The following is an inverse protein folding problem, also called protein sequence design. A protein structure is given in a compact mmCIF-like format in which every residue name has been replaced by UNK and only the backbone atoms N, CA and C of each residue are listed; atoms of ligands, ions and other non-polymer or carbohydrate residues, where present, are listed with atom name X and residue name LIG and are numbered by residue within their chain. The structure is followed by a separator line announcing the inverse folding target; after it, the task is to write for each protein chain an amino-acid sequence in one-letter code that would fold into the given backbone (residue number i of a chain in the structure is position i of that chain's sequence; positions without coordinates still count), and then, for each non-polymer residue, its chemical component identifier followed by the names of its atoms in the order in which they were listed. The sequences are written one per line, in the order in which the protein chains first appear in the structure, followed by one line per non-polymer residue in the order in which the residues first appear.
data_IF_876531548934
#
_entry.id   IF_876531548934
#
_cell.length_a   1.000
_cell.length_b   1.000
_cell.length_c   1.000
_cell.angle_alpha   90.00
_cell.angle_beta   90.00
_cell.angle_gamma   90.00
#
_symmetry.space_group_name_H-M   'P 1'
#
loop_
_entity.id
_entity.type
_entity.pdbx_description
1 polymer ?
#
# COMPACT_ATOMS: atom_id res chain seq x y z
N UNK A 1 31.37 -18.38 23.72
CA UNK A 1 30.62 -17.93 24.76
C UNK A 1 29.24 -17.61 24.70
N UNK A 2 28.15 -18.84 24.52
CA UNK A 2 26.83 -18.70 24.05
C UNK A 2 26.34 -18.44 25.59
N UNK A 3 26.47 -17.14 26.34
CA UNK A 3 25.44 -16.44 27.41
C UNK A 3 24.07 -16.73 26.95
N UNK A 4 23.31 -17.58 27.45
CA UNK A 4 22.26 -18.05 27.60
C UNK A 4 21.46 -16.89 27.05
N UNK A 5 20.79 -16.45 25.92
CA UNK A 5 19.41 -14.90 25.25
C UNK A 5 19.11 -14.85 26.81
N UNK A 6 18.89 -15.72 27.22
CA UNK A 6 17.72 -15.03 28.80
C UNK A 6 18.38 -14.74 29.89
N UNK A 7 19.72 -14.77 30.08
CA UNK A 7 20.68 -13.44 30.81
C UNK A 7 20.50 -12.44 29.80
N UNK A 8 21.07 -12.31 28.86
CA UNK A 8 20.75 -11.19 27.99
C UNK A 8 19.32 -9.93 28.53
N UNK A 9 18.03 -10.94 28.01
CA UNK A 9 17.03 -10.45 28.25
C UNK A 9 16.44 -9.83 30.16
N UNK A 10 16.80 -10.74 30.80
CA UNK A 10 17.03 -10.37 32.15
C UNK A 10 17.83 -9.43 32.34
N UNK A 11 18.82 -9.12 32.04
CA UNK A 11 19.59 -7.97 32.05
C UNK A 11 19.25 -6.97 31.34
N UNK A 12 18.57 -6.72 30.16
CA UNK A 12 18.14 -5.48 29.58
C UNK A 12 16.91 -5.79 30.45
N UNK A 13 15.93 -6.51 31.07
CA UNK A 13 14.82 -5.74 31.62
C UNK A 13 15.27 -5.37 33.11
N UNK A 14 15.94 -5.49 33.92
CA UNK A 14 16.65 -5.24 34.94
C UNK A 14 17.53 -3.94 35.21
N UNK A 15 17.64 -3.35 33.47
CA UNK A 15 18.82 -2.11 33.49
C UNK A 15 17.64 -1.30 33.00
N UNK A 16 16.02 -1.82 32.15
CA UNK A 16 14.90 -0.58 32.12
C UNK A 16 14.15 -0.14 33.28
N UNK A 17 14.66 -0.42 34.03
CA UNK A 17 14.35 -0.35 35.59
C UNK A 17 15.25 1.14 36.51
N UNK A 18 16.40 1.15 35.90
CA UNK A 18 17.42 2.17 36.42
C UNK A 18 17.03 3.46 35.51
N UNK A 19 17.25 4.36 35.99
CA UNK A 19 17.18 5.81 35.28
C UNK A 19 18.38 6.18 34.05
N UNK A 20 19.16 5.12 34.00
CA UNK A 20 19.86 5.71 33.09
C UNK A 20 19.56 5.15 31.59
N UNK A 21 19.22 6.53 31.01
CA UNK A 21 19.22 6.41 29.22
C UNK A 21 20.08 5.96 28.70
N UNK A 22 21.32 6.05 28.78
CA UNK A 22 22.52 5.48 27.64
C UNK A 22 22.48 4.19 27.92
N UNK A 23 22.46 3.60 29.39
CA UNK A 23 22.60 2.15 29.69
C UNK A 23 21.30 1.35 29.02
N UNK A 24 20.26 1.82 28.86
CA UNK A 24 18.63 1.75 27.85
C UNK A 24 19.08 1.41 26.47
N UNK A 25 19.85 2.85 25.74
CA UNK A 25 20.19 2.74 24.50
C UNK A 25 21.18 1.42 24.37
N UNK A 26 22.10 1.45 24.68
CA UNK A 26 23.29 0.76 24.89
C UNK A 26 22.87 -1.26 24.57
N UNK A 27 22.23 -1.60 25.73
CA UNK A 27 21.40 -2.51 25.85
C UNK A 27 20.58 -3.07 25.04
N UNK A 28 19.47 -2.07 24.48
CA UNK A 28 18.75 -2.02 23.02
C UNK A 28 19.57 -2.61 21.75
N UNK A 29 20.57 -1.69 21.61
CA UNK A 29 21.49 -1.58 20.47
C UNK A 29 22.27 -3.30 20.40
N UNK A 30 22.49 -3.71 21.21
CA UNK A 30 23.13 -4.62 21.43
C UNK A 30 22.30 -5.79 21.45
N UNK A 31 21.48 -5.76 22.03
CA UNK A 31 19.97 -6.88 21.50
C UNK A 31 19.61 -7.20 20.28
N UNK A 32 19.15 -5.98 19.52
CA UNK A 32 19.15 -5.88 18.30
C UNK A 32 20.15 -6.26 17.37
N UNK A 33 21.33 -6.35 17.67
CA UNK A 33 22.66 -6.49 17.25
C UNK A 33 22.73 -8.16 17.24
N UNK A 34 22.53 -8.72 18.24
CA UNK A 34 22.28 -10.10 18.52
C UNK A 34 21.76 -10.74 17.70
N UNK A 35 20.25 -10.34 17.57
CA UNK A 35 19.16 -10.54 16.93
C UNK A 35 19.21 -10.37 15.56
N UNK A 36 19.90 -9.32 14.73
CA UNK A 36 20.08 -9.25 13.82
C UNK A 36 21.59 -10.39 13.52
N UNK A 37 22.12 -10.75 13.69
CA UNK A 37 23.66 -11.40 13.34
C UNK A 37 22.97 -13.18 13.51
N UNK A 38 21.97 -13.29 14.21
CA UNK A 38 22.17 -14.25 14.61
C UNK A 38 21.34 -15.39 13.45
N UNK A 39 22.75 -16.51 12.79
CA UNK A 39 22.05 -17.66 11.86
C UNK A 39 20.93 -17.91 11.94
N UNK A 40 19.85 -18.36 10.76
CA UNK A 40 18.57 -18.82 10.97
C UNK A 40 18.62 -20.52 11.48
N UNK A 41 19.78 -21.11 11.01
CA UNK A 41 20.05 -22.53 11.94
C UNK A 41 19.96 -22.75 13.73
N UNK A 42 19.84 -21.21 14.20
CA UNK A 42 20.33 -21.11 15.65
C UNK A 42 19.09 -20.41 16.16
N UNK A 43 18.91 -21.17 16.80
CA UNK A 43 17.37 -20.56 18.10
C UNK A 43 17.94 -20.08 19.07
N UNK A 44 17.54 -18.93 18.91
CA UNK A 44 17.79 -17.96 20.36
C UNK A 44 16.99 -18.94 21.41
N UNK A 45 15.58 -18.49 21.05
CA UNK A 45 14.24 -18.94 22.07
C UNK A 45 14.18 -19.74 21.67
N UNK A 46 14.42 -20.62 23.20
CA UNK A 46 14.04 -22.12 23.02
C UNK A 46 12.68 -22.25 24.11
N UNK A 47 12.05 -21.64 24.28
CA UNK A 47 10.82 -21.48 24.88
C UNK A 47 9.40 -20.61 24.36
N UNK A 48 8.68 -20.37 24.32
CA UNK A 48 7.19 -19.74 24.69
C UNK A 48 7.26 -18.82 25.62
N UNK A 49 7.83 -19.21 27.01
CA UNK A 49 7.91 -18.30 27.72
C UNK A 49 9.31 -17.16 27.46
N UNK A 50 10.04 -17.45 27.30
CA UNK A 50 11.41 -16.72 26.70
C UNK A 50 11.49 -15.55 25.69
N UNK A 51 10.14 -16.15 24.56
CA UNK A 51 10.20 -14.90 24.04
C UNK A 51 9.03 -13.71 24.27
N UNK A 52 8.17 -14.21 25.19
CA UNK A 52 7.05 -13.44 26.13
C UNK A 52 7.68 -12.65 26.63
N UNK A 53 9.07 -12.67 27.81
CA UNK A 53 10.11 -12.08 28.49
C UNK A 53 10.45 -11.22 27.55
N UNK A 54 11.07 -11.52 26.64
CA UNK A 54 11.46 -10.36 25.14
C UNK A 54 10.94 -9.48 24.90
N UNK A 55 9.46 -10.26 24.21
CA UNK A 55 8.44 -9.26 23.91
C UNK A 55 8.16 -7.84 24.74
N UNK A 56 7.84 -8.19 26.53
CA UNK A 56 7.78 -7.49 26.64
C UNK A 56 8.11 -6.50 27.43
N UNK A 57 9.92 -6.99 27.44
CA UNK A 57 11.19 -6.05 27.58
C UNK A 57 10.93 -5.08 26.67
N UNK A 58 10.93 -5.22 25.41
CA UNK A 58 10.84 -4.46 24.05
C UNK A 58 9.68 -3.71 23.97
N UNK A 59 8.18 -4.35 24.60
CA UNK A 59 6.96 -3.14 24.57
C UNK A 59 7.48 -1.72 25.78
N UNK A 60 8.02 -2.23 27.11
CA UNK A 60 8.69 -1.17 27.82
C UNK A 60 9.44 -0.43 27.26
N UNK A 61 10.26 -0.83 26.61
CA UNK A 61 11.56 0.09 26.14
C UNK A 61 10.90 1.21 25.15
N UNK A 62 10.03 0.07 24.20
CA UNK A 62 9.28 0.92 22.71
C UNK A 62 8.31 1.75 23.52
N UNK A 63 7.46 1.75 24.29
CA UNK A 63 7.13 2.91 25.73
C UNK A 63 7.83 3.72 26.04
N UNK A 64 8.92 3.71 26.01
CA UNK A 64 9.79 4.46 26.58
C UNK A 64 9.73 6.13 26.21
N UNK A 65 9.24 7.22 27.10
CA UNK A 65 9.54 8.60 27.01
C UNK A 65 10.74 9.34 26.34
N UNK A 66 11.75 8.37 26.09
CA UNK A 66 12.99 9.04 25.54
C UNK A 66 13.21 8.29 24.14
N UNK A 67 13.01 9.31 22.81
CA UNK A 67 12.99 9.07 21.10
C UNK A 67 14.21 8.20 21.52
N UNK A 68 15.25 8.07 21.75
CA UNK A 68 16.74 7.37 21.36
C UNK A 68 16.37 5.89 21.92
N UNK A 69 15.77 5.84 22.82
CA UNK A 69 15.28 4.30 23.95
C UNK A 69 14.85 3.80 22.84
N UNK A 70 13.58 4.82 22.95
CA UNK A 70 12.04 4.17 21.77
C UNK A 70 12.81 3.90 20.28
N UNK A 71 13.53 4.21 19.77
CA UNK A 71 14.10 4.00 18.61
C UNK A 71 15.16 3.18 18.50
N UNK A 72 15.75 2.52 19.42
CA UNK A 72 16.62 1.53 19.27
C UNK A 72 15.46 0.42 19.80
N UNK A 73 14.76 0.28 20.30
CA UNK A 73 13.57 -0.87 20.57
C UNK A 73 12.84 -1.19 19.70
N UNK A 74 12.18 -0.13 18.91
CA UNK A 74 11.76 -0.21 17.64
C UNK A 74 12.62 -1.21 16.46
N UNK A 75 13.95 -0.75 16.80
CA UNK A 75 15.05 -1.85 15.62
C UNK A 75 15.28 -3.34 16.28
N UNK A 76 15.17 -3.16 17.49
CA UNK A 76 15.50 -4.70 18.20
C UNK A 76 13.61 -5.33 17.79
N UNK A 77 12.88 -4.37 18.17
CA UNK A 77 11.53 -5.44 17.61
C UNK A 77 12.01 -5.54 16.05
N UNK A 78 12.03 -4.97 15.57
CA UNK A 78 11.87 -5.44 14.29
C UNK A 78 13.03 -6.87 13.80
N UNK A 79 14.07 -6.84 14.19
CA UNK A 79 14.92 -7.99 14.30
C UNK A 79 14.69 -8.71 15.01
N UNK A 80 13.62 -8.56 15.92
CA UNK A 80 13.16 -9.96 17.05
C UNK A 80 11.66 -10.39 16.47
N UNK A 81 10.91 -10.05 15.22
CA UNK A 81 10.10 -9.92 14.65
C UNK A 81 10.47 -11.20 13.54
N UNK A 82 11.14 -11.75 13.31
CA UNK A 82 12.11 -12.64 12.23
C UNK A 82 11.64 -14.26 12.83
N UNK A 83 11.21 -14.45 11.64
CA UNK A 83 9.86 -16.66 11.80
C UNK A 83 11.20 -17.23 13.22
N UNK A 84 12.54 -17.45 12.99
CA UNK A 84 13.41 -18.11 13.84
C UNK A 84 13.44 -17.53 14.80
N UNK A 85 13.18 -16.66 15.42
CA UNK A 85 12.99 -16.20 17.12
C UNK A 85 11.77 -16.32 17.26
N UNK A 86 10.60 -16.95 16.57
CA UNK A 86 9.47 -17.07 16.94
C UNK A 86 9.01 -18.24 16.78
N UNK A 87 9.74 -19.20 16.03
CA UNK A 87 9.67 -20.34 16.13
C UNK A 87 9.59 -21.63 17.05
N UNK A 88 9.50 -21.27 18.55
CA UNK A 88 8.83 -21.82 19.52
C UNK A 88 7.76 -21.96 19.97
N UNK A 89 6.94 -22.97 19.76
CA UNK A 89 5.20 -23.30 19.45
C UNK A 89 5.48 -23.17 21.31
N UNK A 90 3.94 -23.01 21.79
CA UNK A 90 3.06 -21.66 21.38
C UNK A 90 3.65 -20.67 20.86
N UNK A 91 3.21 -19.84 19.57
CA UNK A 91 3.47 -18.75 18.97
C UNK A 91 2.76 -17.40 20.27
N UNK A 92 3.79 -16.84 20.66
CA UNK A 92 2.52 -15.89 21.47
C UNK A 92 1.89 -14.87 20.50
N UNK A 93 1.42 -14.82 19.90
CA UNK A 93 0.69 -13.75 19.10
C UNK A 93 0.30 -12.41 19.92
N UNK A 94 -0.55 -12.79 20.91
CA UNK A 94 -1.17 -11.44 21.78
C UNK A 94 -0.14 -10.91 22.19
N UNK A 95 1.27 -11.45 22.65
CA UNK A 95 2.38 -10.48 23.25
C UNK A 95 2.96 -9.59 21.82
N UNK A 96 2.65 -10.45 20.84
CA UNK A 96 3.60 -9.51 19.53
C UNK A 96 2.61 -8.63 19.23
N UNK A 97 0.94 -8.77 19.21
CA UNK A 97 -0.08 -7.61 19.07
C UNK A 97 0.70 -6.51 20.10
N UNK A 98 0.28 -6.60 21.22
CA UNK A 98 0.31 -5.89 22.56
C UNK A 98 1.75 -4.97 22.43
N UNK A 99 2.84 -5.61 21.54
CA UNK A 99 4.26 -4.65 21.09
C UNK A 99 4.52 -4.10 19.53
N UNK A 100 3.38 -4.91 18.64
CA UNK A 100 3.23 -3.62 18.10
C UNK A 100 1.79 -2.56 18.09
N UNK A 101 0.97 -2.40 19.18
CA UNK A 101 0.37 -1.12 19.47
C UNK A 101 1.22 -0.38 19.90
N UNK A 102 2.20 -0.45 20.60
CA UNK A 102 3.28 -0.36 21.50
C UNK A 102 3.89 0.61 20.50
N UNK A 103 4.06 0.32 19.47
CA UNK A 103 4.91 1.06 18.18
C UNK A 103 4.05 1.93 17.86
N UNK A 104 3.41 1.64 17.65
CA UNK A 104 2.50 2.34 16.75
C UNK A 104 1.73 3.71 17.29
N UNK A 105 1.24 3.66 18.53
CA UNK A 105 0.55 4.00 19.88
C UNK A 105 1.80 5.11 19.83
N UNK A 106 3.05 4.88 19.97
CA UNK A 106 4.39 5.74 20.09
C UNK A 106 4.17 6.58 19.14
N UNK A 107 4.40 6.49 17.92
CA UNK A 107 4.26 6.69 16.49
C UNK A 107 3.62 8.04 16.97
N UNK A 108 1.97 7.38 16.83
CA UNK A 108 1.13 8.47 16.49
C UNK A 108 1.27 9.48 17.69
N UNK A 109 1.82 9.48 19.02
CA UNK A 109 1.68 10.63 19.97
C UNK A 109 3.01 11.28 19.63
N UNK A 110 4.11 11.07 18.89
CA UNK A 110 5.19 11.62 18.35
C UNK A 110 4.87 12.63 17.45
N UNK A 111 3.68 12.00 16.58
CA UNK A 111 3.22 12.94 15.65
C UNK A 111 2.21 13.58 15.75
N UNK A 112 1.53 14.16 17.36
CA UNK A 112 0.75 14.57 17.56
C UNK A 112 1.60 16.10 18.55
N UNK A 113 2.08 15.56 19.23
CA UNK A 113 2.31 16.66 20.06
C UNK A 113 3.19 17.87 19.24
N UNK A 114 3.97 17.79 17.74
CA UNK A 114 4.07 18.83 16.72
C UNK A 114 3.08 19.62 16.49
N UNK A 115 2.26 19.28 15.98
CA UNK A 115 0.94 19.84 16.22
C UNK A 115 0.53 20.99 16.74
N UNK A 116 0.63 20.96 18.28
CA UNK A 116 0.35 21.78 19.33
C UNK A 116 1.20 22.98 18.98
N UNK A 117 3.01 23.04 18.50
CA UNK A 117 3.83 23.66 18.69
C UNK A 117 3.43 24.62 16.92
N UNK A 118 2.98 24.05 16.19
CA UNK A 118 2.84 25.36 14.84
C UNK A 118 1.72 25.91 15.24
N UNK A 119 0.65 25.92 15.90
CA UNK A 119 -0.04 26.75 16.74
C UNK A 119 0.35 28.25 17.45
N UNK A 120 1.87 28.24 17.86
CA UNK A 120 2.50 28.92 19.08
C UNK A 120 3.30 30.07 17.81
N UNK A 121 3.35 30.07 16.53
CA UNK A 121 4.55 31.41 16.39
C UNK A 121 5.68 30.59 15.53
N UNK A 122 5.55 31.79 14.30
CA UNK A 122 6.99 32.07 12.94
C UNK A 122 8.10 31.88 13.53
N UNK A 123 8.94 31.17 14.92
CA UNK A 123 10.19 30.95 14.83
C UNK A 123 10.39 29.24 14.45
N UNK A 124 11.37 29.63 13.26
CA UNK A 124 12.59 28.57 12.86
C UNK A 124 12.08 27.56 12.07
N UNK A 125 11.81 27.56 11.02
CA UNK A 125 11.94 26.14 9.41
C UNK A 125 12.95 25.78 9.86
N UNK A 126 14.42 26.00 10.49
CA UNK A 126 15.32 25.25 10.12
C UNK A 126 15.14 24.31 11.17
N UNK A 127 14.49 24.21 12.53
CA UNK A 127 14.21 23.19 13.40
C UNK A 127 13.28 22.79 13.46
N UNK A 128 11.98 22.93 12.23
CA UNK A 128 11.09 22.38 11.82
C UNK A 128 11.38 21.31 10.74
N UNK A 129 12.69 21.75 9.74
CA UNK A 129 12.83 20.49 9.17
C UNK A 129 13.71 19.24 9.91
N UNK A 130 14.38 19.67 10.37
CA UNK A 130 14.89 18.44 11.36
C UNK A 130 14.20 17.81 11.78
N UNK A 131 12.87 18.02 13.00
CA UNK A 131 12.13 17.56 13.56
C UNK A 131 10.83 16.43 12.57
N UNK A 132 10.75 17.17 11.31
CA UNK A 132 10.36 15.91 10.04
C UNK A 132 10.94 15.18 9.57
N UNK A 133 12.55 15.07 9.38
CA UNK A 133 13.65 14.18 9.60
C UNK A 133 13.48 13.40 10.43
N UNK A 134 13.84 13.75 11.42
CA UNK A 134 13.27 12.35 12.66
C UNK A 134 11.96 12.19 13.14
N UNK A 135 11.11 12.11 12.54
CA UNK A 135 9.42 11.60 12.66
C UNK A 135 9.64 10.89 11.34
N UNK A 136 10.40 11.48 10.40
CA UNK A 136 10.32 10.40 9.41
C UNK A 136 11.21 9.24 9.51
N UNK A 137 12.10 9.18 9.66
CA UNK A 137 13.18 8.05 10.74
C UNK A 137 12.24 7.01 11.47
N UNK A 138 12.05 7.52 12.42
CA UNK A 138 11.02 6.59 13.01
C UNK A 138 10.14 5.80 13.20
N UNK A 139 9.19 7.01 11.97
CA UNK A 139 8.41 6.51 11.54
C UNK A 139 8.52 4.96 10.25
N UNK A 140 9.30 5.26 9.78
CA UNK A 140 9.73 4.26 8.56
C UNK A 140 10.31 3.51 9.37
N UNK A 141 11.26 3.38 11.02
CA UNK A 141 11.89 2.47 11.82
C UNK A 141 10.45 1.97 12.22
N UNK A 142 9.43 2.08 12.84
CA UNK A 142 8.20 1.69 13.15
C UNK A 142 7.39 0.56 12.09
N UNK A 143 7.47 1.55 11.12
CA UNK A 143 7.12 0.64 9.38
C UNK A 143 8.05 -0.55 9.18
N UNK A 144 9.18 -0.54 9.51
CA UNK A 144 9.77 -1.94 9.23
C UNK A 144 9.78 -3.03 9.71
N UNK A 145 9.59 -1.95 11.53
CA UNK A 145 8.95 -3.53 12.23
C UNK A 145 8.10 -4.00 12.00
N UNK A 146 6.23 -2.79 11.38
CA UNK A 146 5.69 -3.78 10.72
C UNK A 146 5.63 -4.81 9.91
N UNK A 147 6.13 -4.02 8.93
CA UNK A 147 6.57 -5.33 7.52
C UNK A 147 6.76 -6.46 8.03
N UNK A 148 7.91 -6.29 9.14
CA UNK A 148 8.89 -7.71 9.64
C UNK A 148 7.61 -8.77 10.54
N UNK A 149 6.53 -8.06 11.11
CA UNK A 149 5.35 -8.58 11.50
C UNK A 149 4.31 -9.63 10.31
N UNK A 150 4.18 -8.63 8.90
CA UNK A 150 3.50 -8.78 8.12
C UNK A 150 4.00 -10.05 7.46
N UNK A 151 5.52 -9.87 7.39
CA UNK A 151 6.12 -10.85 6.80
C UNK A 151 5.92 -12.33 7.16
N UNK A 152 6.46 -11.74 8.98
CA UNK A 152 6.59 -13.38 9.81
C UNK A 152 4.94 -14.12 9.70
N UNK A 153 3.88 -13.06 9.48
CA UNK A 153 2.27 -13.94 9.85
C UNK A 153 2.16 -14.45 7.75
N UNK A 154 3.06 -14.15 7.03
CA UNK A 154 3.03 -14.70 5.48
C UNK A 154 4.00 -16.45 5.78
N UNK A 155 4.81 -16.29 6.33
CA UNK A 155 6.08 -17.16 6.70
C UNK A 155 5.45 -18.23 7.74
N UNK A 156 4.45 -18.03 8.56
CA UNK A 156 3.85 -18.78 9.09
C UNK A 156 2.05 -19.77 8.35
N UNK A 157 1.99 -18.92 7.43
CA UNK A 157 0.81 -19.37 6.96
C UNK A 157 1.26 -20.70 6.62
N UNK A 158 2.19 -21.22 5.86
CA UNK A 158 2.75 -22.78 5.85
C UNK A 158 2.93 -23.48 6.59
N UNK A 159 2.94 -22.75 7.56
CA UNK A 159 3.51 -24.18 9.19
C UNK A 159 1.82 -24.43 10.28
N UNK A 160 2.09 -25.70 10.67
CA UNK A 160 0.51 -26.32 10.96
C UNK A 160 0.42 -25.57 12.57
N UNK A 161 2.39 -26.11 12.87
CA UNK A 161 2.00 -25.51 14.52
C UNK A 161 2.40 -23.94 14.79
N UNK A 162 2.14 -23.29 14.07
CA UNK A 162 2.36 -21.75 14.15
C UNK A 162 0.65 -21.63 13.89
N UNK A 163 -0.27 -22.01 13.51
CA UNK A 163 -1.56 -21.61 12.82
C UNK A 163 -2.30 -21.16 15.18
N UNK A 164 -2.24 -22.36 15.73
CA UNK A 164 -2.90 -21.99 16.96
C UNK A 164 -2.19 -22.47 18.30
N UNK A 165 -2.71 -22.38 19.35
CA UNK A 165 -1.40 -22.71 20.45
C UNK A 165 -2.00 -24.52 20.70
N UNK A 166 -1.56 -25.57 20.59
CA UNK A 166 -1.86 -26.75 20.20
C UNK A 166 -2.46 -27.34 21.98
N UNK A 167 -1.94 -26.13 23.00
CA UNK A 167 -2.67 -26.47 24.05
C UNK A 167 -4.05 -25.94 24.97
N UNK A 168 -3.94 -25.32 23.45
CA UNK A 168 -5.62 -24.68 24.18
C UNK A 168 -6.95 -25.47 23.90
N UNK A 169 -7.47 -26.25 24.80
CA UNK A 169 -8.72 -26.62 24.29
C UNK A 169 -9.85 -26.31 24.08
N UNK A 170 -10.49 -27.05 23.09
CA UNK A 170 -11.47 -27.39 22.14
C UNK A 170 -12.84 -26.35 21.92
N UNK A 171 -13.19 -26.20 23.64
CA UNK A 171 -14.41 -25.23 24.67
C UNK A 171 -13.13 -24.01 24.56
N UNK A 172 -12.84 -23.77 24.27
CA UNK A 172 -11.82 -22.35 24.85
C UNK A 172 -11.62 -21.01 23.48
N UNK A 173 -11.98 -19.97 24.23
CA UNK A 173 -11.31 -19.00 22.97
C UNK A 173 -10.39 -19.01 22.48
N UNK A 174 -9.72 -19.23 21.30
CA UNK A 174 -8.67 -19.52 20.11
C UNK A 174 -8.16 -17.74 20.22
N UNK A 175 -7.48 -17.44 21.36
CA UNK A 175 -7.11 -15.50 20.98
C UNK A 175 -6.22 -15.86 20.40
N UNK A 176 -5.15 -16.86 20.84
CA UNK A 176 -3.60 -16.82 19.85
C UNK A 176 -3.61 -17.58 18.78
N UNK A 177 -4.15 -17.32 18.08
CA UNK A 177 -4.24 -17.53 16.38
C UNK A 177 -3.32 -16.83 15.63
N UNK A 178 -3.35 -17.65 14.03
CA UNK A 178 -2.62 -16.79 13.00
C UNK A 178 -3.87 -15.68 12.47
N UNK A 179 -4.24 -16.45 12.25
CA UNK A 179 -5.97 -15.38 11.82
C UNK A 179 -6.24 -14.48 12.73
N UNK A 180 -6.33 -14.62 13.89
CA UNK A 180 -6.56 -13.31 14.90
C UNK A 180 -5.51 -12.76 14.73
N UNK A 181 -4.28 -12.95 14.49
CA UNK A 181 -3.08 -11.94 14.49
C UNK A 181 -3.33 -11.16 12.73
N UNK A 182 -3.41 -12.02 11.75
CA UNK A 182 -3.79 -11.19 10.18
C UNK A 182 -4.88 -10.44 10.04
N UNK A 183 -6.20 -10.50 11.41
CA UNK A 183 -6.97 -9.81 11.16
C UNK A 183 -6.24 -8.20 12.00
N UNK A 184 -5.88 -9.02 13.11
CA UNK A 184 -5.36 -7.38 13.20
C UNK A 184 -4.46 -6.60 12.96
N UNK A 185 -3.56 -7.03 12.09
CA UNK A 185 -1.95 -6.51 11.21
C UNK A 185 -3.41 -5.96 10.48
N UNK A 186 -4.13 -5.97 9.92
CA UNK A 186 -5.10 -5.63 8.71
C UNK A 186 -5.86 -4.44 10.06
N UNK A 187 -6.82 -4.62 10.22
CA UNK A 187 -6.93 -3.71 10.90
C UNK A 187 -6.53 -2.37 11.35
N UNK A 188 -4.96 -2.65 12.24
CA UNK A 188 -3.83 -1.93 12.46
C UNK A 188 -3.41 -0.88 11.32
N UNK A 189 -3.11 -1.53 10.67
CA UNK A 189 -3.21 -1.02 9.30
C UNK A 189 -3.67 0.05 8.60
N UNK A 190 -5.07 -0.02 8.68
CA UNK A 190 -6.56 0.59 8.50
C UNK A 190 -6.81 1.61 9.21
N UNK A 191 -6.32 1.62 10.65
CA UNK A 191 -6.68 2.31 11.45
C UNK A 191 -5.74 3.46 12.26
N UNK A 192 -4.66 3.15 11.64
CA UNK A 192 -3.34 4.00 12.38
C UNK A 192 -1.96 3.91 11.53
N UNK A 193 -2.09 2.90 10.76
CA UNK A 193 -0.64 3.03 9.42
C UNK A 193 -0.77 3.88 8.74
N UNK A 194 -2.26 4.06 7.44
CA UNK A 194 -2.77 4.82 6.72
C UNK A 194 -3.08 5.95 6.66
N UNK A 195 -3.57 6.55 8.18
CA UNK A 195 -3.49 7.70 8.61
C UNK A 195 -2.28 8.09 9.12
N UNK A 196 -1.18 7.76 9.42
CA UNK A 196 -0.12 8.05 9.87
C UNK A 196 0.94 8.37 8.93
N UNK A 197 0.86 7.29 7.16
CA UNK A 197 1.49 7.98 6.24
C UNK A 197 1.15 8.85 5.68
N UNK A 198 -0.44 8.74 5.32
CA UNK A 198 -0.61 10.05 4.73
C UNK A 198 -0.77 11.42 5.16
N UNK A 199 -0.84 11.75 6.67
CA UNK A 199 -0.31 12.91 7.13
C UNK A 199 1.42 13.43 7.24
N UNK A 200 1.85 12.23 7.19
CA UNK A 200 3.50 12.45 6.92
C UNK A 200 3.82 12.53 5.46
N UNK A 201 3.00 12.27 4.62
CA UNK A 201 2.96 12.36 3.18
C UNK A 201 2.03 13.74 2.48
N UNK A 202 1.81 14.39 3.21
CA UNK A 202 1.46 15.92 2.97
C UNK A 202 2.00 16.93 3.68
N UNK A 203 3.02 16.47 4.24
CA UNK A 203 4.42 17.28 4.97
C UNK A 203 5.41 17.13 3.48
N UNK A 204 6.10 16.17 3.60
CA UNK A 204 6.90 15.77 2.79
C UNK A 204 7.15 14.36 2.33
N UNK A 205 7.90 14.04 0.97
CA UNK A 205 7.82 12.70 0.50
C UNK A 205 9.23 12.12 0.57
N UNK A 206 9.09 10.58 0.91
CA UNK A 206 9.96 9.70 1.23
C UNK A 206 10.00 8.72 0.72
N UNK A 207 10.76 8.18 -0.21
CA UNK A 207 10.29 7.24 -1.34
C UNK A 207 10.30 5.84 -0.22
N UNK A 208 11.97 5.49 0.42
CA UNK A 208 11.67 4.73 1.31
C UNK A 208 10.83 4.47 2.25
N UNK A 209 10.29 5.55 2.83
CA UNK A 209 8.96 5.38 3.45
C UNK A 209 7.95 4.42 2.76
N UNK A 210 7.33 5.56 1.80
CA UNK A 210 6.76 4.74 0.96
C UNK A 210 6.40 3.08 0.23
N UNK A 211 7.98 2.54 0.07
CA UNK A 211 8.09 1.57 -0.57
C UNK A 211 7.98 0.35 0.56
N UNK A 212 8.54 0.65 1.99
CA UNK A 212 7.39 -0.24 3.07
C UNK A 212 6.34 -0.34 3.50
N UNK A 213 5.92 1.17 3.05
CA UNK A 213 4.16 1.07 3.76
C UNK A 213 3.56 0.22 1.85
N UNK A 214 3.86 0.52 1.12
CA UNK A 214 3.45 -0.51 0.01
C UNK A 214 3.71 -2.14 0.31
N UNK A 215 5.10 -2.04 0.27
CA UNK A 215 4.90 -3.43 0.93
C UNK A 215 4.47 -4.02 2.20
N UNK A 216 4.14 -3.46 3.09
CA UNK A 216 3.14 -3.80 4.05
C UNK A 216 1.70 -3.89 3.34
N UNK A 217 1.32 -3.12 3.05
CA UNK A 217 -0.20 -3.12 2.52
C UNK A 217 -0.38 -4.57 1.08
N UNK A 218 0.22 -4.73 0.23
CA UNK A 218 0.65 -5.91 -0.34
C UNK A 218 1.18 -6.98 0.48
N UNK A 219 1.78 -7.52 1.89
CA UNK A 219 1.62 -8.69 2.44
C UNK A 219 0.38 -8.75 3.34
N UNK A 220 -0.81 -7.92 3.40
CA UNK A 220 -1.88 -7.67 3.81
C UNK A 220 -2.71 -8.69 3.09
N UNK A 221 -3.02 -8.23 1.45
CA UNK A 221 -3.43 -8.83 0.91
C UNK A 221 -3.47 -10.56 0.75
N UNK A 222 -1.58 -11.05 0.79
CA UNK A 222 -1.62 -11.96 0.92
C UNK A 222 -2.01 -12.61 2.38
N UNK A 223 -2.11 -12.07 3.15
CA UNK A 223 -2.43 -12.73 4.84
C UNK A 223 -3.75 -12.55 5.37
N UNK A 224 -4.39 -11.20 4.61
CA UNK A 224 -5.75 -11.47 4.77
C UNK A 224 -6.53 -11.25 3.20
N UNK A 225 -7.08 -12.75 2.79
CA UNK A 225 -7.26 -12.77 0.92
C UNK A 225 -9.17 -12.65 0.93
N UNK A 226 -9.81 -13.10 2.68
CA UNK A 226 -10.81 -12.50 1.90
C UNK A 226 -11.24 -11.18 2.52
N UNK A 227 -10.45 -10.39 2.91
CA UNK A 227 -11.08 -8.95 2.96
C UNK A 227 -10.50 -8.03 1.68
N UNK A 228 -9.32 -8.43 1.12
CA UNK A 228 -8.96 -7.66 -0.29
C UNK A 228 -9.96 -7.03 -1.11
N UNK A 229 -11.03 -7.78 -1.25
CA UNK A 229 -11.85 -6.71 -2.04
C UNK A 229 -12.34 -5.26 -1.15
N UNK A 230 -13.07 -5.60 -0.13
CA UNK A 230 -13.68 -4.59 1.18
C UNK A 230 -12.22 -3.24 1.54
N UNK A 231 -10.86 -3.99 1.56
CA UNK A 231 -9.84 -3.04 1.65
C UNK A 231 -9.22 -2.35 0.74
N UNK A 232 -9.34 -2.93 -0.69
CA UNK A 232 -9.50 -2.24 -1.90
C UNK A 232 -10.08 -1.27 -2.29
N UNK A 233 -11.27 -1.50 -1.60
CA UNK A 233 -12.49 -0.52 -2.30
C UNK A 233 -12.37 0.88 -1.63
N UNK A 234 -11.74 0.50 -0.03
CA UNK A 234 -11.54 1.54 1.44
C UNK A 234 -10.59 2.13 0.50
N UNK A 235 -9.26 1.43 0.13
CA UNK A 235 -8.01 2.55 -0.18
C UNK A 235 -8.46 3.10 -2.01
N UNK A 236 -9.34 2.89 -3.00
CA UNK A 236 -9.51 2.85 -4.09
C UNK A 236 -10.13 4.96 -4.44
N UNK A 237 -10.18 5.30 -3.19
CA UNK A 237 -10.83 6.81 -2.96
C UNK A 237 -9.49 7.41 -2.62
N UNK A 238 -7.86 6.94 -2.65
CA UNK A 238 -7.39 7.52 -2.22
C UNK A 238 -6.15 7.08 -2.67
N UNK A 239 -6.11 5.70 -2.63
CA UNK A 239 -4.58 4.67 -3.93
C UNK A 239 -3.83 5.43 -4.72
N UNK A 240 -5.15 5.69 -5.84
CA UNK A 240 -4.65 5.81 -7.24
C UNK A 240 -3.51 7.07 -7.20
N UNK A 241 -3.87 8.00 -6.44
CA UNK A 241 -3.30 9.32 -6.47
C UNK A 241 -1.74 9.09 -5.77
N UNK A 242 -1.69 7.73 -4.71
CA UNK A 242 -0.37 7.66 -3.80
C UNK A 242 0.72 7.52 -5.11
N UNK A 243 0.53 6.15 -5.83
CA UNK A 243 0.83 5.21 -7.00
C UNK A 243 1.69 6.60 -8.00
N UNK A 244 0.71 7.63 -8.38
CA UNK A 244 1.54 8.57 -9.80
C UNK A 244 2.34 10.02 -8.85
N UNK A 245 2.35 9.81 -7.75
CA UNK A 245 3.38 10.49 -6.57
C UNK A 245 4.42 9.98 -6.50
N UNK A 246 4.72 8.48 -6.48
CA UNK A 246 5.76 7.35 -5.93
C UNK A 246 6.55 7.01 -7.12
N UNK A 247 6.45 7.68 -8.49
CA UNK A 247 7.24 6.80 -9.46
C UNK A 247 8.53 6.78 -9.90
N UNK A 248 9.05 7.99 -9.41
CA UNK A 248 10.53 8.77 -9.82
C UNK A 248 11.48 7.37 -9.18
N UNK A 249 11.56 6.35 -8.82
CA UNK A 249 12.63 5.36 -8.25
C UNK A 249 12.02 4.42 -8.65
N UNK A 250 13.44 3.13 -9.33
CA UNK A 250 12.68 1.63 -9.71
C UNK A 250 12.34 1.00 -8.78
N UNK A 251 13.10 1.27 -7.62
CA UNK A 251 12.68 0.31 -6.44
C UNK A 251 11.03 0.13 -5.62
N UNK A 252 10.92 1.55 -5.58
CA UNK A 252 9.68 1.70 -5.27
C UNK A 252 8.56 1.58 -6.14
N UNK A 253 8.80 1.70 -7.34
CA UNK A 253 8.24 1.24 -8.95
C UNK A 253 7.70 0.48 -9.03
N UNK A 254 8.43 -1.15 -8.58
CA UNK A 254 8.51 -2.02 -8.71
C UNK A 254 7.15 -3.00 -7.77
N UNK A 255 7.43 -2.32 -6.33
CA UNK A 255 6.74 -2.79 -5.10
C UNK A 255 5.24 -2.09 -5.54
N UNK A 256 5.27 -0.68 -5.82
CA UNK A 256 3.96 0.08 -6.14
C UNK A 256 2.96 -0.70 -7.50
N UNK A 257 3.86 -1.38 -8.19
CA UNK A 257 3.23 -1.69 -9.71
C UNK A 257 2.84 -3.19 -9.25
N UNK A 258 3.18 -4.14 -8.37
CA UNK A 258 2.94 -5.58 -7.75
C UNK A 258 1.66 -5.03 -7.26
N UNK A 259 1.48 -4.59 -6.15
CA UNK A 259 0.52 -3.97 -5.13
C UNK A 259 -1.17 -3.43 -6.04
N UNK A 260 -0.77 -2.56 -7.03
CA UNK A 260 -1.46 -1.93 -8.27
C UNK A 260 -2.06 -2.93 -8.93
N UNK A 261 -0.87 -4.11 -9.57
CA UNK A 261 -1.98 -4.77 -10.26
C UNK A 261 -2.89 -6.08 -9.35
N UNK A 262 -2.95 -6.09 -8.36
CA UNK A 262 -3.74 -7.02 -7.33
C UNK A 262 -5.17 -5.94 -6.81
N UNK A 263 -4.84 -4.72 -6.44
CA UNK A 263 -5.74 -3.65 -6.28
C UNK A 263 -6.51 -3.49 -7.51
N UNK A 264 -6.09 -3.19 -8.88
CA UNK A 264 -7.01 -3.24 -10.01
C UNK A 264 -8.03 -4.12 -10.14
N UNK A 265 -7.16 -5.23 -10.59
CA UNK A 265 -8.13 -7.13 -10.96
C UNK A 265 -8.95 -6.78 -9.34
N UNK A 266 -8.85 -6.75 -8.08
CA UNK A 266 -9.59 -6.48 -7.07
C UNK A 266 -10.89 -5.99 -7.28
N UNK A 267 -10.72 -4.32 -7.97
CA UNK A 267 -11.92 -3.54 -7.85
C UNK A 267 -12.61 -3.83 -9.28
N UNK A 268 -11.74 -4.22 -10.05
CA UNK A 268 -12.50 -4.70 -11.65
C UNK A 268 -13.17 -5.86 -11.85
N UNK A 269 -12.84 -7.24 -10.65
CA UNK A 269 -13.57 -8.02 -10.68
C UNK A 269 -14.82 -8.31 -9.92
N UNK A 270 -15.23 -7.11 -8.83
CA UNK A 270 -16.55 -6.82 -7.94
C UNK A 270 -16.92 -5.22 -8.22
N UNK A 271 -17.26 -4.75 -9.19
CA UNK A 271 -17.54 -3.73 -9.51
C UNK A 271 -19.12 -3.69 -9.18
N UNK A 272 -19.59 -2.37 -8.28
CA UNK A 272 -20.89 -2.11 -7.36
C UNK A 272 -21.77 -1.67 -8.41
N UNK A 273 -21.30 -1.29 -9.80
CA UNK A 273 -22.78 -0.68 -10.28
C UNK A 273 -22.47 -0.69 -12.15
N UNK A 274 -21.72 -2.10 -12.21
CA UNK A 274 -21.44 -2.44 -13.75
C UNK A 274 -21.54 -4.07 -14.13
N UNK A 275 -21.92 -4.58 -14.74
CA UNK A 275 -21.35 -6.15 -14.71
C UNK A 275 -19.95 -6.39 -14.77
N UNK A 276 -19.38 -7.31 -14.14
CA UNK A 276 -18.04 -7.90 -14.29
C UNK A 276 -17.65 -8.01 -15.48
N UNK A 277 -16.30 -7.94 -15.63
CA UNK A 277 -15.89 -8.11 -17.00
C UNK A 277 -15.61 -9.73 -16.77
N UNK A 278 -15.90 -10.45 -18.38
CA UNK A 278 -15.63 -11.58 -18.56
C UNK A 278 -14.36 -12.04 -18.07
N UNK A 279 -14.41 -13.48 -17.79
CA UNK A 279 -12.92 -14.01 -16.82
C UNK A 279 -11.66 -13.97 -18.38
N UNK A 280 -11.89 -14.04 -19.50
CA UNK A 280 -11.16 -13.23 -20.44
C UNK A 280 -10.87 -12.26 -20.74
N UNK A 281 -11.82 -10.95 -20.26
CA UNK A 281 -11.30 -9.31 -20.32
C UNK A 281 -10.36 -9.48 -19.06
N UNK A 282 -10.60 -10.02 -17.96
CA UNK A 282 -9.72 -9.56 -16.47
C UNK A 282 -8.51 -10.56 -16.77
N UNK A 283 -8.29 -11.78 -17.36
CA UNK A 283 -6.88 -12.09 -17.80
C UNK A 283 -5.91 -11.14 -19.11
N UNK A 284 -7.07 -10.47 -19.82
CA UNK A 284 -6.20 -9.69 -20.70
C UNK A 284 -6.01 -8.40 -19.95
N UNK A 285 -6.64 -8.26 -19.24
CA UNK A 285 -6.35 -6.82 -18.47
C UNK A 285 -5.39 -7.10 -17.21
N UNK A 286 -5.58 -7.90 -16.89
CA UNK A 286 -4.14 -8.78 -16.05
C UNK A 286 -2.54 -8.52 -16.49
N UNK A 287 -2.37 -9.35 -17.85
CA UNK A 287 -1.24 -9.39 -18.84
C UNK A 287 -1.10 -7.82 -19.14
N UNK A 288 -1.82 -6.80 -19.50
CA UNK A 288 -1.89 -5.33 -19.96
C UNK A 288 -1.11 -4.74 -18.75
N UNK A 289 -1.95 -4.66 -17.72
CA UNK A 289 -1.50 -4.18 -16.23
C UNK A 289 -0.03 -4.80 -15.80
N UNK A 290 0.18 -5.69 -15.90
CA UNK A 290 1.85 -6.67 -15.58
C UNK A 290 2.57 -6.04 -16.44
N UNK A 291 2.20 -5.62 -17.48
CA UNK A 291 3.35 -5.34 -18.65
C UNK A 291 3.55 -3.76 -18.57
N UNK A 292 2.44 -3.12 -18.40
CA UNK A 292 2.42 -1.45 -18.52
C UNK A 292 2.98 -0.62 -17.07
N UNK A 293 2.02 -1.46 -16.10
CA UNK A 293 2.68 -0.74 -14.17
C UNK A 293 3.76 -0.84 -14.31
N UNK A 294 5.18 -1.55 -14.64
CA UNK A 294 6.18 -1.25 -13.90
C UNK A 294 6.78 -0.05 -15.12
N UNK A 295 6.21 0.36 -16.29
CA UNK A 295 6.40 1.71 -17.13
C UNK A 295 6.39 3.06 -17.07
N UNK A 296 5.13 3.04 -15.85
CA UNK A 296 4.49 4.47 -15.48
C UNK A 296 5.60 4.77 -14.35
N UNK A 297 6.64 6.04 -14.94
CA UNK A 297 7.48 6.56 -14.10
C UNK A 297 6.94 8.08 -14.56
N UNK A 298 5.67 8.79 -14.93
CA UNK A 298 5.10 9.65 -14.64
C UNK A 298 4.52 10.07 -13.86
N UNK A 299 4.47 11.73 -13.39
CA UNK A 299 3.53 12.38 -12.17
C UNK A 299 1.86 12.65 -12.92
N UNK A 300 0.96 12.84 -12.27
CA UNK A 300 -0.28 13.02 -12.54
C UNK A 300 -0.38 13.67 -14.26
N UNK A 301 0.13 15.30 -14.16
CA UNK A 301 -0.04 16.15 -15.06
C UNK A 301 0.74 15.31 -16.33
N UNK A 302 2.18 15.11 -16.10
CA UNK A 302 3.07 14.19 -17.35
C UNK A 302 2.55 13.07 -17.66
N UNK A 303 1.45 11.93 -17.02
CA UNK A 303 0.55 10.94 -17.37
C UNK A 303 -0.76 11.72 -18.42
N UNK A 304 -1.42 12.88 -18.11
CA UNK A 304 -2.27 13.20 -18.83
C UNK A 304 -1.51 13.78 -19.94
N UNK A 305 -0.25 14.16 -20.40
CA UNK A 305 0.29 15.03 -20.69
C UNK A 305 0.68 13.80 -21.91
N UNK A 306 1.03 12.86 -21.83
CA UNK A 306 1.16 11.23 -22.60
C UNK A 306 -0.45 10.61 -23.03
N UNK A 307 -0.73 10.84 -21.99
CA UNK A 307 -2.30 10.54 -22.62
C UNK A 307 -3.09 11.33 -23.60
N UNK A 308 -2.86 12.22 -24.04
CA UNK A 308 -3.09 13.53 -24.81
C UNK A 308 -2.33 12.93 -26.35
N UNK A 309 -1.04 12.43 -26.12
CA UNK A 309 -0.29 12.49 -27.20
C UNK A 309 -0.71 11.83 -28.47
N UNK A 310 -1.11 12.73 -29.56
CA UNK A 310 -1.81 12.56 -30.76
C UNK A 310 -0.51 11.89 -31.70
N UNK A 311 0.65 11.67 -31.50
CA UNK A 311 2.00 11.45 -32.28
C UNK A 311 1.61 9.97 -32.23
N UNK A 312 2.25 9.07 -33.23
CA UNK A 312 2.31 7.96 -33.43
C UNK A 312 3.06 7.15 -32.40
N UNK A 313 2.48 6.18 -31.58
CA UNK A 313 2.39 5.35 -30.46
C UNK A 313 3.00 3.96 -30.50
N UNK A 314 4.23 3.47 -30.54
CA UNK A 314 4.43 2.70 -30.65
C UNK A 314 3.81 1.47 -29.59
N UNK A 315 3.95 0.25 -29.77
CA UNK A 315 2.75 -0.74 -28.81
C UNK A 315 3.19 -0.92 -27.43
N UNK A 316 4.76 -0.77 -27.04
CA UNK A 316 4.96 -0.97 -25.55
C UNK A 316 4.69 0.78 -25.16
N UNK A 317 4.45 2.18 -25.35
CA UNK A 317 3.84 3.20 -25.27
C UNK A 317 2.62 3.19 -25.02
N UNK A 318 1.83 2.55 -26.11
CA UNK A 318 -0.07 1.97 -26.19
C UNK A 318 0.09 1.58 -25.01
N UNK A 319 0.25 0.43 -24.68
CA UNK A 319 0.20 -0.49 -23.27
C UNK A 319 -0.21 0.62 -22.36
N UNK A 320 1.40 1.53 -22.20
CA UNK A 320 1.34 2.61 -21.35
C UNK A 320 0.11 3.30 -20.93
N UNK A 321 -0.69 3.73 -22.32
CA UNK A 321 -1.88 4.78 -22.36
C UNK A 321 -2.63 3.79 -21.61
N UNK A 322 -2.66 2.66 -21.77
CA UNK A 322 -4.00 1.58 -21.71
C UNK A 322 -4.15 1.70 -20.01
N UNK A 323 -3.18 1.46 -19.57
CA UNK A 323 -2.62 1.00 -18.06
C UNK A 323 -2.89 2.51 -17.44
N UNK A 324 -2.40 3.78 -17.72
CA UNK A 324 -2.92 5.13 -17.64
C UNK A 324 -4.55 5.21 -17.21
N UNK A 325 -5.44 4.80 -18.48
CA UNK A 325 -6.41 5.34 -18.67
C UNK A 325 -7.13 4.31 -18.00
N UNK A 326 -6.72 3.18 -17.41
CA UNK A 326 -7.58 2.06 -15.99
C UNK A 326 -7.21 2.74 -15.23
N UNK A 327 -6.26 3.21 -14.23
CA UNK A 327 -5.61 4.02 -13.45
C UNK A 327 -6.87 5.15 -13.19
N UNK A 328 -6.83 6.08 -14.02
CA UNK A 328 -7.31 7.29 -14.10
C UNK A 328 -9.38 6.52 -13.89
N UNK A 329 -9.47 5.49 -14.78
CA UNK A 329 -11.21 4.99 -14.49
C UNK A 329 -11.49 4.73 -13.11
N UNK A 330 -10.13 3.59 -12.41
CA UNK A 330 -10.69 3.38 -11.61
C UNK A 330 -10.80 4.15 -10.46
N UNK A 331 -9.40 5.40 -10.09
CA UNK A 331 -9.57 6.54 -9.53
C UNK A 331 -11.28 7.59 -9.09
N UNK A 332 -11.52 7.59 -10.82
CA UNK A 332 -12.98 8.33 -10.99
C UNK A 332 -14.16 7.66 -10.26
N UNK A 333 -14.15 5.91 -10.34
CA UNK A 333 -15.10 5.35 -9.88
C UNK A 333 -15.33 5.21 -8.34
N UNK A 334 -14.01 5.00 -7.56
CA UNK A 334 -13.94 5.32 -6.50
C UNK A 334 -13.70 6.87 -5.71
N UNK A 335 -13.85 7.57 -6.68
CA UNK A 335 -14.21 8.98 -6.22
C UNK A 335 -12.76 9.83 -5.75
N UNK A 336 -11.83 9.00 -6.05
CA UNK A 336 -10.36 9.67 -6.01
C UNK A 336 -10.46 10.70 -6.77
N UNK A 337 -11.27 12.40 -7.36
CA UNK A 337 -10.99 13.19 -7.32
C UNK A 337 -9.46 14.44 -7.84
N UNK A 338 -8.81 13.43 -7.80
CA UNK A 338 -7.35 13.81 -7.74
C UNK A 338 -6.88 14.78 -9.06
N UNK A 339 -7.22 14.90 -10.44
CA UNK A 339 -7.59 15.09 -11.53
C UNK A 339 -8.50 16.60 -12.04
N UNK A 340 -8.10 17.37 -12.47
CA UNK A 340 -9.42 18.00 -13.24
C UNK A 340 -9.85 17.40 -14.03
N UNK A 341 -11.46 17.61 -13.96
CA UNK A 341 -12.46 16.87 -14.66
C UNK A 341 -12.04 17.17 -16.48
N UNK A 342 -11.51 18.60 -16.34
CA UNK A 342 -11.48 19.46 -17.65
C UNK A 342 -10.25 18.10 -18.41
N UNK A 343 -9.08 18.87 -17.83
CA UNK A 343 -7.48 17.90 -18.46
C UNK A 343 -7.93 16.80 -18.74
N UNK A 344 -8.48 15.90 -17.86
CA UNK A 344 -8.94 14.50 -17.99
C UNK A 344 -9.63 14.12 -18.93
N UNK A 345 -10.98 14.86 -19.35
CA UNK A 345 -11.30 15.39 -20.51
C UNK A 345 -10.57 15.65 -21.77
N UNK A 346 -9.80 16.27 -22.41
CA UNK A 346 -9.03 16.42 -22.76
C UNK A 346 -7.65 15.71 -23.13
N UNK A 347 -7.56 15.11 -22.48
CA UNK A 347 -6.56 13.65 -22.33
C UNK A 347 -7.00 12.59 -23.39
N UNK A 348 -8.41 12.27 -22.45
CA UNK A 348 -9.02 10.71 -23.14
C UNK A 348 -9.71 11.00 -24.99
N UNK A 349 -10.20 12.88 -25.07
CA UNK A 349 -10.09 12.93 -26.23
C UNK A 349 -9.08 12.87 -27.61
N UNK A 350 -7.68 13.32 -26.93
CA UNK A 350 -6.10 13.45 -27.57
C UNK A 350 -5.86 11.49 -27.92
N UNK A 351 -6.33 10.43 -26.59
CA UNK A 351 -6.21 9.18 -26.76
C UNK A 351 -7.18 8.71 -27.91
N UNK A 352 -8.21 8.90 -28.31
CA UNK A 352 -9.35 8.46 -28.94
C UNK A 352 -8.50 9.06 -30.37
N UNK A 353 -8.38 10.18 -31.04
CA UNK A 353 -7.71 10.66 -31.78
C UNK A 353 -6.87 9.70 -32.16
N UNK A 354 -5.80 9.64 -31.65
CA UNK A 354 -4.52 9.01 -31.41
C UNK A 354 -4.55 7.60 -31.77
N UNK A 355 -5.65 6.97 -31.49
CA UNK A 355 -6.73 5.16 -32.46
C UNK A 355 -7.01 5.19 -33.44
N UNK A 356 -7.76 6.30 -33.72
CA UNK A 356 -8.06 6.64 -35.01
C UNK A 356 -7.30 7.14 -36.03
N UNK A 357 -6.02 7.81 -35.49
CA UNK A 357 -5.04 8.12 -36.69
C UNK A 357 -4.29 6.76 -37.05
N UNK A 358 -4.14 5.48 -36.11
CA UNK A 358 -3.73 4.73 -36.19
C UNK A 358 -4.49 3.52 -36.43
N UNK A 359 -5.45 3.34 -36.92
CA UNK A 359 -6.42 2.60 -36.85
C UNK A 359 -6.52 1.48 -36.29
N UNK A 360 -6.13 1.36 -34.66
CA UNK A 360 -6.05 0.41 -33.73
C UNK A 360 -7.51 0.38 -32.84
N UNK A 361 -7.39 -0.81 -32.32
CA UNK A 361 -8.52 -1.47 -31.55
C UNK A 361 -7.65 -1.40 -29.73
N UNK A 362 -8.43 -0.56 -28.86
CA UNK A 362 -8.02 -0.67 -27.67
C UNK A 362 -9.08 -2.21 -26.90
N UNK A 363 -8.27 -3.00 -25.97
CA UNK A 363 -9.31 -4.15 -25.30
C UNK A 363 -10.52 -3.19 -25.28
N UNK A 364 -11.35 -4.28 -24.40
CA UNK A 364 -12.75 -3.56 -24.63
C UNK A 364 -12.83 -3.10 -23.02
N UNK A 365 -12.09 -3.33 -22.49
CA UNK A 365 -12.37 -2.80 -20.89
C UNK A 365 -11.89 -1.49 -21.08
N UNK A 366 -10.32 -1.47 -21.49
CA UNK A 366 -10.00 0.27 -22.03
C UNK A 366 -10.86 0.68 -22.93
N UNK A 367 -11.65 0.28 -23.75
CA UNK A 367 -12.65 1.30 -24.40
C UNK A 367 -13.93 1.32 -23.20
N UNK A 368 -14.49 0.88 -22.71
CA UNK A 368 -15.46 0.99 -21.66
C UNK A 368 -15.41 2.05 -20.90
N UNK A 369 -13.48 2.04 -19.91
CA UNK A 369 -13.21 2.83 -19.48
C UNK A 369 -13.31 4.58 -19.83
N UNK A 370 -12.61 4.03 -21.24
CA UNK A 370 -12.41 5.56 -22.01
C UNK A 370 -14.13 6.44 -21.63
N UNK A 371 -14.91 5.72 -22.46
CA UNK A 371 -16.21 5.87 -22.59
C UNK A 371 -16.82 6.17 -21.24
N UNK A 372 -16.68 5.94 -20.34
CA UNK A 372 -17.19 6.65 -19.38
C UNK A 372 -16.39 7.54 -18.36
N UNK A 373 -15.16 7.69 -18.42
CA UNK A 373 -14.12 8.87 -18.04
C UNK A 373 -14.62 10.39 -18.95
N UNK A 374 -15.11 9.73 -20.34
CA UNK A 374 -15.42 10.95 -21.37
C UNK A 374 -17.10 11.78 -20.81
N UNK A 375 -17.73 10.64 -20.55
CA UNK A 375 -19.09 10.57 -20.29
C UNK A 375 -19.25 11.23 -18.66
N UNK A 376 -18.89 11.39 -18.12
CA UNK A 376 -18.33 11.80 -16.41
C UNK A 376 -17.69 13.06 -16.33
N UNK A 377 -16.67 13.26 -17.32
CA UNK A 377 -15.83 14.65 -17.31
C UNK A 377 -16.60 15.39 -18.35
N UNK A 378 -17.67 15.38 -18.89
CA UNK A 378 -18.55 16.08 -19.71
C UNK A 378 -19.47 16.96 -19.00
N UNK A 379 -18.72 18.43 -18.54
CA UNK A 379 -19.44 18.75 -17.43
C UNK A 379 -20.92 19.36 -17.50
N UNK A 380 -21.57 19.42 -15.99
CA UNK A 380 -22.65 19.98 -16.14
C UNK A 380 -22.84 21.64 -16.50
N UNK A 381 -21.46 22.22 -16.71
CA UNK A 381 -21.30 23.36 -17.02
C UNK A 381 -21.82 24.20 -18.42
N UNK A 382 -23.01 24.16 -18.63
CA UNK A 382 -23.48 24.78 -19.57
C UNK A 382 -23.05 26.76 -19.36
N UNK A 383 -21.86 26.57 -19.82
CA UNK A 383 -20.63 27.65 -19.78
C UNK A 383 -20.26 27.98 -21.41
N UNK A 384 -21.24 26.94 -22.38
CA UNK A 384 -20.36 27.28 -23.72
C UNK A 384 -21.54 27.80 -24.59
N UNK A 385 -21.85 28.87 -24.08
CA UNK A 385 -22.40 30.10 -25.00
C UNK A 385 -21.30 31.06 -24.47
N UNK A 386 -20.02 31.09 -24.78
CA UNK A 386 -19.40 31.97 -25.45
C UNK A 386 -18.03 31.45 -26.36
N UNK A 387 -17.81 30.40 -26.88
CA UNK A 387 -17.30 30.45 -28.31
C UNK A 387 -17.83 29.39 -29.35
N UNK A 388 -18.99 29.83 -29.43
CA UNK A 388 -19.77 29.72 -30.56
C UNK A 388 -18.79 29.94 -31.92
N UNK A 389 -17.20 29.96 -32.25
CA UNK A 389 -16.75 29.67 -33.54
C UNK A 389 -15.65 28.86 -33.48
N UNK A 390 -15.73 27.87 -34.44
CA UNK A 390 -14.54 26.94 -35.03
C UNK A 390 -13.74 25.64 -33.90
N UNK A 391 -14.56 24.57 -34.41
CA UNK A 391 -13.95 23.23 -33.93
C UNK A 391 -14.67 21.85 -34.96
N UNK A 392 -14.29 21.50 -36.09
CA UNK A 392 -14.78 20.94 -36.29
C UNK A 392 -14.65 19.40 -36.17
N UNK A 393 -14.35 19.30 -34.98
CA UNK A 393 -14.22 17.38 -34.24
C UNK A 393 -14.83 17.35 -33.71
N UNK A 394 -16.21 17.91 -33.15
CA UNK A 394 -16.76 17.01 -32.06
C UNK A 394 -18.13 16.51 -32.62
N UNK A 395 -18.49 16.81 -33.73
CA UNK A 395 -19.14 15.75 -34.71
C UNK A 395 -18.93 14.59 -34.77
N UNK A 396 -17.73 14.89 -35.32
CA UNK A 396 -16.84 13.56 -35.56
C UNK A 396 -16.28 12.91 -34.71
N UNK A 397 -16.15 12.85 -33.50
CA UNK A 397 -15.70 12.34 -32.13
C UNK A 397 -17.02 11.24 -31.70
N UNK A 398 -18.52 12.02 -32.02
CA UNK A 398 -19.53 11.39 -31.75
C UNK A 398 -19.79 10.74 -32.93
N UNK A 399 -19.56 10.94 -34.19
CA UNK A 399 -19.85 9.47 -35.03
C UNK A 399 -19.26 8.63 -35.20
N UNK A 400 -17.68 8.58 -34.61
CA UNK A 400 -16.65 7.71 -34.26
C UNK A 400 -17.22 6.93 -33.25
N UNK A 401 -17.82 7.81 -32.16
CA UNK A 401 -18.56 6.91 -30.99
C UNK A 401 -19.75 5.70 -31.75
N UNK A 402 -20.61 6.41 -32.53
CA UNK A 402 -21.70 5.76 -33.43
C UNK A 402 -21.09 4.83 -33.67
N UNK A 403 -19.92 4.76 -34.65
CA UNK A 403 -19.27 3.72 -35.40
C UNK A 403 -18.87 2.39 -34.96
N UNK A 404 -18.09 2.73 -33.35
CA UNK A 404 -17.95 2.35 -32.34
C UNK A 404 -18.45 1.14 -31.83
N UNK A 405 -19.72 2.05 -31.17
CA UNK A 405 -21.07 1.90 -30.17
C UNK A 405 -21.48 0.57 -31.33
N UNK A 406 -21.80 0.66 -32.51
CA UNK A 406 -22.73 -0.24 -33.69
C UNK A 406 -21.57 -1.22 -33.71
N UNK A 407 -20.25 -1.61 -33.46
CA UNK A 407 -19.08 -2.44 -33.27
C UNK A 407 -19.30 -3.27 -32.34
N UNK A 408 -19.54 -2.77 -31.02
CA UNK A 408 -19.85 -4.01 -29.68
C UNK A 408 -21.63 -4.58 -29.95
N UNK A 409 -21.98 -3.81 -30.79
CA UNK A 409 -23.43 -4.65 -31.02
C UNK A 409 -23.35 -6.14 -31.74
N UNK A 410 -22.10 -5.71 -32.65
CA UNK A 410 -21.46 -6.73 -33.78
C UNK A 410 -20.81 -7.91 -32.35
N UNK A 411 -20.34 -7.57 -31.87
CA UNK A 411 -19.31 -8.48 -30.78
C UNK A 411 -20.40 -9.41 -29.87
N UNK A 412 -21.37 -8.74 -29.71
CA UNK A 412 -22.29 -9.34 -28.95
C UNK A 412 -23.01 -10.22 -29.86
N UNK A 413 -23.39 -9.69 -30.97
CA UNK A 413 -23.85 -11.26 -32.16
C UNK A 413 -23.74 -12.07 -32.42
N UNK A 414 -21.57 -12.18 -32.51
CA UNK A 414 -21.28 -12.99 -32.77
C UNK A 414 -21.12 -14.21 -31.78
N UNK A 415 -21.46 -14.30 -30.54
CA UNK A 415 -21.53 -14.90 -29.26
C UNK A 415 -23.02 -15.60 -29.06
N UNK A 416 -23.85 -15.03 -30.40
CA UNK A 416 -25.31 -15.68 -30.32
C UNK A 416 -25.31 -16.89 -31.25
N UNK A 417 -24.17 -17.48 -32.13
CA UNK A 417 -24.45 -18.18 -32.86
C UNK A 417 -23.50 -19.55 -32.43
N UNK A 418 -22.99 -19.59 -31.82
CA UNK A 418 -22.58 -21.18 -31.73
C UNK A 418 -23.82 -22.03 -30.16
N UNK A 419 -24.77 -21.78 -30.46
CA UNK A 419 -26.17 -23.31 -29.95
C UNK A 419 -26.93 -23.62 -31.26
N UNK A 420 -26.46 -24.52 -31.50
CA UNK A 420 -27.16 -25.64 -32.39
C UNK A 420 -26.53 -26.88 -32.77
#
# INVERSE_FOLDING_TARGET
MVGSIEAVVRSLQGSLKMTNTELHKQGLLLFAEILTRQPEEIRLFTSSAMCGDAARALQEAVSSPVLEVAAEAVKATSAFLRKDHQSAPPVQYTALQALLEAMLSRCIEFSQTSLNMRALGHACRRESEKAILRRGKFLLSTLEGFRNACRLAVEFQGEPLAQENPFTAPSAEKKDTLEAFSEFLLSACDSQCIPMVMRYLEQTTHPGLMEVFFSILHSLFVIVPHMKEKFSKKLGSSAVSFVLFSQSHSALNQVCSCFLHCMCLNLLSAPEKTEPPSSEELSAVSELLQQGLPQINSRGPESLAFLSDCQYVEGAARQRQYCILLLFYLAYIHEDRFLLEAELFVAVQGFFLSLQDQGERPPLVVFRASIYLLATCQGKDSALDEVGTRMPGLSSSFTSLQEWIGYSDDICADRGMAET
#
